data_IF_371823673554
#
_entry.id   IF_371823673554
#
_cell.length_a   1.000
_cell.length_b   1.000
_cell.length_c   1.000
_cell.angle_alpha   90.00
_cell.angle_beta   90.00
_cell.angle_gamma   90.00
#
_symmetry.space_group_name_H-M   'P 1'
#
loop_
_entity.id
_entity.type
_entity.pdbx_description
1 polymer ?
#
# COMPACT_ATOMS: atom_id res chain seq x y z
N UNK A 1 6.24 18.20 13.73
CA UNK A 1 6.19 16.78 13.03
C UNK A 1 4.80 16.57 13.86
N UNK A 2 3.86 16.23 12.64
CA UNK A 2 2.62 16.18 13.36
C UNK A 2 2.92 14.83 14.74
N UNK A 3 2.05 14.80 15.62
CA UNK A 3 2.03 13.33 15.94
C UNK A 3 1.46 11.83 15.38
N UNK A 4 1.73 10.92 15.91
CA UNK A 4 0.96 9.33 14.71
C UNK A 4 -0.69 9.91 15.17
N UNK A 5 -1.31 9.74 16.35
CA UNK A 5 -2.59 10.15 16.06
C UNK A 5 -3.14 11.41 14.91
N UNK A 6 -2.83 12.32 14.81
CA UNK A 6 -3.06 13.70 13.86
C UNK A 6 -2.63 12.94 12.56
N UNK A 7 -2.04 12.05 12.39
CA UNK A 7 -1.16 11.41 10.93
C UNK A 7 -2.84 10.73 10.86
N UNK A 8 -2.95 9.67 11.51
CA UNK A 8 -3.78 8.17 11.34
C UNK A 8 -5.45 9.32 11.44
N UNK A 9 -5.55 10.62 11.97
CA UNK A 9 -6.91 10.87 11.98
C UNK A 9 -6.95 11.80 10.57
N UNK A 10 -6.08 12.22 10.08
CA UNK A 10 -6.32 13.05 8.52
C UNK A 10 -6.05 11.96 7.55
N UNK A 11 -5.98 10.70 7.35
CA UNK A 11 -6.08 9.88 6.40
C UNK A 11 -8.09 8.81 6.77
N UNK A 12 -7.96 9.03 8.02
CA UNK A 12 -9.22 8.04 8.75
C UNK A 12 -10.17 8.49 7.45
N UNK A 13 -11.06 7.30 7.08
CA UNK A 13 -12.58 7.40 6.52
C UNK A 13 -12.36 8.54 4.80
N UNK A 14 -11.55 8.07 4.71
CA UNK A 14 -11.08 8.85 3.54
C UNK A 14 -9.48 7.84 2.27
N UNK A 15 -9.81 8.18 1.27
CA UNK A 15 -9.24 7.38 0.45
C UNK A 15 -7.39 8.21 0.24
N UNK A 16 -6.36 7.50 0.08
CA UNK A 16 -5.07 7.35 -0.21
C UNK A 16 -5.15 6.81 -1.40
N UNK A 17 -4.51 7.97 -2.64
CA UNK A 17 -4.21 7.29 -3.78
C UNK A 17 -2.41 6.94 -4.01
N UNK A 18 -2.36 5.45 -3.88
CA UNK A 18 -1.20 5.31 -4.90
C UNK A 18 -1.05 5.81 -6.18
N UNK A 19 0.35 6.42 -6.07
CA UNK A 19 0.74 7.01 -7.07
C UNK A 19 2.21 6.40 -7.86
N UNK A 20 2.13 5.47 -8.45
CA UNK A 20 3.30 4.17 -8.56
C UNK A 20 2.95 4.13 -10.15
N UNK A 21 3.63 4.06 -10.98
CA UNK A 21 4.10 3.18 -12.42
C UNK A 21 5.47 2.52 -12.34
N UNK A 22 4.91 0.87 -12.33
CA UNK A 22 5.60 -0.09 -12.41
C UNK A 22 5.52 -1.14 -13.80
N UNK A 23 6.97 -1.79 -14.20
CA UNK A 23 7.10 -2.41 -15.17
C UNK A 23 6.80 -2.18 -16.50
N UNK A 24 5.96 -2.69 -17.10
CA UNK A 24 5.56 -2.59 -18.70
C UNK A 24 4.61 -0.91 -18.40
N UNK A 25 4.43 -0.63 -17.72
CA UNK A 25 3.10 0.81 -17.65
C UNK A 25 3.56 1.93 -18.58
N UNK A 26 3.22 2.31 -19.72
CA UNK A 26 3.84 3.78 -20.13
C UNK A 26 4.38 4.57 -19.30
N UNK A 27 3.86 5.05 -18.31
CA UNK A 27 3.56 6.10 -17.39
C UNK A 27 4.98 6.32 -16.64
N UNK A 28 5.94 4.86 -16.53
CA UNK A 28 6.74 4.37 -16.33
C UNK A 28 8.21 5.53 -17.38
N UNK A 29 7.93 5.86 -18.04
CA UNK A 29 8.73 6.84 -19.31
C UNK A 29 8.22 8.24 -18.19
N UNK A 30 9.02 9.19 -17.91
CA UNK A 30 9.21 10.34 -17.03
C UNK A 30 8.47 10.33 -15.41
N UNK A 31 8.54 9.09 -15.22
CA UNK A 31 8.25 8.58 -13.98
C UNK A 31 6.88 9.61 -12.57
N UNK A 32 8.65 10.24 -12.38
CA UNK A 32 8.23 11.21 -11.00
C UNK A 32 7.47 12.19 -11.79
N UNK A 33 7.65 13.02 -13.06
CA UNK A 33 6.47 13.61 -13.05
C UNK A 33 5.09 13.28 -13.65
N UNK A 34 4.81 11.93 -14.05
CA UNK A 34 4.19 11.40 -14.31
C UNK A 34 2.68 11.41 -12.99
N UNK A 35 4.08 10.71 -11.91
CA UNK A 35 3.29 10.56 -10.40
C UNK A 35 3.02 11.83 -9.79
N UNK A 36 3.49 12.64 -10.15
CA UNK A 36 3.78 14.09 -9.52
C UNK A 36 1.93 14.63 -10.07
N UNK A 37 1.49 14.30 -11.34
CA UNK A 37 0.36 14.88 -11.79
C UNK A 37 -0.64 14.04 -12.09
N UNK A 38 -0.35 13.12 -11.29
CA UNK A 38 -1.46 11.97 -10.64
C UNK A 38 -1.91 11.71 -9.21
N UNK A 39 -0.85 12.52 -8.47
CA UNK A 39 -0.71 13.27 -6.85
C UNK A 39 -1.97 14.32 -7.27
N UNK A 40 -2.13 15.11 -7.96
CA UNK A 40 -2.50 16.37 -8.29
C UNK A 40 -3.97 16.30 -9.36
N UNK A 41 -4.09 15.38 -10.02
CA UNK A 41 -5.17 15.29 -9.54
C UNK A 41 -6.38 14.30 -8.72
N UNK A 42 -5.37 13.47 -8.21
CA UNK A 42 -6.05 13.19 -6.73
C UNK A 42 -6.36 13.92 -6.19
N UNK A 43 -5.19 14.77 -5.22
CA UNK A 43 -5.82 15.89 -4.58
C UNK A 43 -6.48 16.56 -4.72
N UNK A 44 -6.85 16.96 -6.32
CA UNK A 44 -8.01 17.90 -6.34
C UNK A 44 -9.51 17.02 -6.41
N UNK A 45 -9.60 15.60 -6.71
CA UNK A 45 -10.26 14.80 -6.22
C UNK A 45 -10.82 14.53 -4.96
N UNK A 46 -9.86 14.91 -3.80
CA UNK A 46 -9.99 15.15 -2.60
C UNK A 46 -9.82 13.60 -2.01
N UNK A 47 -8.15 12.99 -2.11
CA UNK A 47 -8.10 12.29 -1.59
C UNK A 47 -7.18 12.83 -0.33
N UNK A 48 -7.00 12.29 0.54
CA UNK A 48 -6.57 12.74 2.07
C UNK A 48 -4.73 12.50 2.10
N UNK A 49 -4.34 11.54 1.46
CA UNK A 49 -3.17 11.58 1.13
C UNK A 49 -2.34 10.71 0.08
N UNK A 50 -1.36 10.29 0.09
CA UNK A 50 -0.45 10.07 -1.38
C UNK A 50 0.26 8.53 -0.84
N UNK A 51 0.29 7.29 -1.05
CA UNK A 51 1.35 6.38 -1.90
C UNK A 51 2.22 6.02 -2.49
N UNK A 52 3.47 6.59 -2.06
CA UNK A 52 4.50 6.27 -3.73
C UNK A 52 5.84 6.01 -3.26
N UNK A 53 6.44 5.59 -4.35
CA UNK A 53 7.63 4.52 -4.70
C UNK A 53 8.61 4.83 -4.80
N UNK A 54 9.82 5.14 -3.89
CA UNK A 54 11.46 6.04 -3.89
C UNK A 54 11.15 7.15 -3.94
N UNK A 55 12.44 7.84 -3.12
CA UNK A 55 12.74 9.21 -2.61
C UNK A 55 12.60 9.81 -4.07
N UNK A 56 12.94 9.68 -5.24
CA UNK A 56 13.01 10.09 -6.80
C UNK A 56 11.09 10.53 -6.94
N UNK A 57 10.21 9.98 -6.86
CA UNK A 57 8.58 9.88 -6.88
C UNK A 57 8.42 10.94 -6.02
N UNK A 58 9.22 10.54 -4.50
CA UNK A 58 8.11 11.15 -3.34
C UNK A 58 8.68 12.57 -3.18
N UNK A 59 9.95 12.90 -3.60
CA UNK A 59 10.54 14.60 -2.99
C UNK A 59 9.07 15.40 -3.78
N UNK A 60 9.04 15.45 -5.21
CA UNK A 60 8.68 16.39 -5.78
C UNK A 60 6.88 16.22 -5.33
N UNK A 61 6.21 15.14 -5.33
CA UNK A 61 4.77 15.05 -4.63
C UNK A 61 4.92 15.78 -3.29
N UNK A 62 5.85 15.10 -2.15
CA UNK A 62 6.18 15.99 -0.96
C UNK A 62 6.17 17.90 -1.11
N UNK A 63 7.07 18.38 -2.07
CA UNK A 63 7.13 19.43 -2.40
C UNK A 63 5.91 20.21 -2.73
N UNK A 64 5.47 19.95 -3.56
CA UNK A 64 3.91 20.32 -3.76
C UNK A 64 2.50 20.05 -2.97
N UNK A 65 3.12 19.31 -2.31
CA UNK A 65 1.34 19.05 -1.08
C UNK A 65 2.14 18.83 0.56
N UNK A 66 2.82 19.70 1.16
CA UNK A 66 3.98 19.51 2.09
C UNK A 66 2.79 18.73 3.39
N UNK A 67 1.67 19.53 3.76
CA UNK A 67 0.66 18.96 4.61
C UNK A 67 0.19 17.95 4.23
N UNK A 68 -0.01 17.15 3.12
CA UNK A 68 -0.97 15.90 2.78
C UNK A 68 0.25 14.63 3.28
N UNK A 69 -0.38 13.58 4.24
CA UNK A 69 0.14 12.33 4.87
C UNK A 69 1.30 11.84 3.27
N UNK A 70 1.75 11.12 3.27
CA UNK A 70 2.82 10.46 2.42
C UNK A 70 3.06 9.29 2.91
N UNK A 71 2.49 7.91 2.72
CA UNK A 71 2.91 6.40 2.80
C UNK A 71 4.01 6.48 1.69
N UNK A 72 5.25 6.37 2.49
CA UNK A 72 6.72 6.02 1.94
C UNK A 72 7.07 4.50 1.65
N UNK A 73 7.12 4.33 0.30
CA UNK A 73 7.75 3.23 0.32
C UNK A 73 9.31 3.09 -0.42
N UNK A 74 9.76 2.12 -0.66
CA UNK A 74 10.62 1.85 -1.79
C UNK A 74 10.71 0.65 -2.15
N UNK A 75 10.80 0.19 -3.06
CA UNK A 75 10.82 -0.80 -3.77
C UNK A 75 11.97 -1.27 -4.08
N UNK A 76 12.94 -2.32 -3.46
CA UNK A 76 14.22 -3.00 -4.18
C UNK A 76 14.29 -4.62 -4.15
N UNK A 77 14.25 -4.94 -5.12
CA UNK A 77 14.23 -6.88 -5.95
C UNK A 77 15.52 -7.30 -5.51
N UNK A 78 15.83 -7.86 -4.92
CA UNK A 78 17.15 -8.76 -4.64
C UNK A 78 16.65 -10.09 -5.08
N UNK A 79 17.25 -11.07 -5.95
CA UNK A 79 17.38 -12.12 -6.33
C UNK A 79 17.09 -12.75 -4.97
N UNK A 80 16.05 -13.83 -4.83
CA UNK A 80 16.25 -15.12 -4.11
C UNK A 80 15.79 -14.02 -3.05
N UNK A 81 15.68 -12.94 -2.51
CA UNK A 81 14.22 -12.42 -1.31
C UNK A 81 12.87 -12.26 -1.39
N UNK A 82 12.06 -12.75 -1.11
CA UNK A 82 11.30 -12.81 -0.95
C UNK A 82 10.50 -10.77 -0.60
N UNK A 83 11.16 -10.33 0.21
CA UNK A 83 10.82 -9.00 0.94
C UNK A 83 11.30 -8.27 0.04
N UNK A 84 10.18 -7.21 -0.40
CA UNK A 84 10.96 -6.24 -1.75
C UNK A 84 10.19 -4.84 -1.09
N UNK A 85 9.47 -4.51 -0.19
CA UNK A 85 8.67 -3.40 -0.23
C UNK A 85 9.26 -2.65 1.18
N UNK A 86 10.88 -1.73 1.43
CA UNK A 86 11.07 -1.03 2.18
C UNK A 86 11.83 -2.01 3.12
N UNK A 87 12.58 -2.76 2.32
CA UNK A 87 13.15 -4.43 3.11
C UNK A 87 14.33 -4.12 4.11
N UNK A 88 14.88 -2.80 4.58
CA UNK A 88 15.87 -2.56 5.12
C UNK A 88 15.88 -1.54 6.31
N UNK A 89 16.37 -1.19 6.52
CA UNK A 89 16.56 0.59 7.56
C UNK A 89 17.12 1.50 6.27
N UNK A 90 17.75 0.97 5.57
CA UNK A 90 18.35 1.77 4.81
C UNK A 90 17.45 2.51 3.96
N UNK A 91 16.36 2.18 3.51
CA UNK A 91 15.30 2.31 2.66
C UNK A 91 14.42 3.27 3.82
N UNK A 92 13.82 2.51 5.04
CA UNK A 92 13.51 3.56 5.27
C UNK A 92 14.02 4.81 5.95
N UNK A 93 15.35 5.04 6.23
CA UNK A 93 15.68 6.04 6.53
C UNK A 93 15.75 7.12 5.32
N UNK A 94 16.07 6.55 3.92
CA UNK A 94 15.95 7.46 3.10
C UNK A 94 14.49 8.37 2.91
N UNK A 95 13.60 7.26 2.86
CA UNK A 95 12.18 7.53 3.00
C UNK A 95 11.71 8.16 4.59
N UNK A 96 12.50 8.51 5.42
CA UNK A 96 12.04 9.30 6.43
C UNK A 96 12.63 10.44 6.22
N UNK A 97 13.94 10.83 5.79
CA UNK A 97 14.95 12.09 4.89
C UNK A 97 13.69 12.67 3.61
N UNK A 98 13.06 11.98 2.77
CA UNK A 98 12.40 12.24 2.38
C UNK A 98 11.19 13.62 2.42
N UNK A 99 10.98 12.99 4.02
CA UNK A 99 9.55 13.82 5.00
C UNK A 99 8.18 13.29 4.98
N UNK A 100 8.56 11.54 4.84
CA UNK A 100 7.39 10.64 4.66
C UNK A 100 6.95 10.71 6.06
N UNK A 101 5.76 10.78 6.46
CA UNK A 101 4.70 10.38 7.63
C UNK A 101 4.74 9.29 8.46
N UNK A 102 4.59 8.32 7.31
CA UNK A 102 4.27 6.93 6.90
C UNK A 102 5.06 6.02 6.21
N UNK A 103 5.87 4.99 6.61
CA UNK A 103 6.09 4.18 5.96
C UNK A 103 5.72 2.81 6.12
N UNK A 104 5.86 2.53 4.84
CA UNK A 104 4.65 0.99 4.52
C UNK A 104 6.09 -0.10 3.96
N UNK A 105 6.67 -1.18 4.62
CA UNK A 105 7.03 -2.56 5.00
C UNK A 105 6.41 -3.76 4.30
N UNK A 106 6.36 -4.47 3.48
CA UNK A 106 6.56 -5.76 3.39
C UNK A 106 7.06 -6.17 4.95
N UNK A 107 5.80 -6.65 5.61
CA UNK A 107 5.94 -7.37 7.07
C UNK A 107 5.70 -8.92 7.27
N UNK A 108 5.45 -9.49 6.26
CA UNK A 108 4.74 -10.51 6.39
C UNK A 108 5.97 -11.77 6.66
N UNK A 109 5.14 -12.49 7.54
CA UNK A 109 5.94 -13.70 8.17
C UNK A 109 6.94 -14.44 7.10
N UNK A 110 7.37 -14.18 6.04
CA UNK A 110 8.67 -14.17 5.49
C UNK A 110 9.89 -13.93 5.87
N UNK A 111 10.71 -14.65 5.77
CA UNK A 111 12.30 -14.45 5.88
C UNK A 111 12.72 -13.21 5.05
N UNK A 112 13.52 -12.22 5.25
CA UNK A 112 14.36 -11.78 4.44
C UNK A 112 15.19 -11.87 4.65
N UNK A 113 15.78 -12.01 3.49
CA UNK A 113 17.50 -12.99 3.14
C UNK A 113 18.39 -12.05 3.30
N UNK A 114 18.11 -10.99 3.23
CA UNK A 114 19.14 -10.08 3.20
C UNK A 114 19.47 -9.54 4.71
N UNK A 115 18.52 -9.43 5.83
CA UNK A 115 18.97 -9.54 7.19
C UNK A 115 19.22 -10.73 8.06
N UNK A 116 18.87 -12.10 7.03
CA UNK A 116 18.42 -13.61 7.82
C UNK A 116 17.55 -13.07 9.00
N UNK A 117 16.58 -12.25 9.20
CA UNK A 117 15.56 -12.16 10.23
C UNK A 117 14.23 -11.87 9.54
N UNK A 118 13.07 -12.17 10.23
CA UNK A 118 11.78 -12.39 10.07
C UNK A 118 11.26 -10.97 9.58
N UNK A 119 10.37 -10.23 8.32
CA UNK A 119 10.42 -9.11 8.14
C UNK A 119 10.00 -8.19 8.75
N UNK A 120 9.22 -8.47 9.93
CA UNK A 120 8.62 -7.59 10.96
C UNK A 120 9.31 -7.60 12.31
N UNK A 121 10.43 -8.19 12.30
CA UNK A 121 11.44 -7.45 12.89
C UNK A 121 11.92 -6.43 13.10
N UNK A 122 12.33 -5.85 11.78
CA UNK A 122 12.62 -4.55 11.72
C UNK A 122 11.78 -3.40 12.21
N UNK A 123 10.57 -3.66 13.04
CA UNK A 123 9.90 -2.61 13.18
C UNK A 123 10.44 -2.09 14.68
N UNK A 124 11.10 -2.94 15.81
CA UNK A 124 11.98 -2.68 16.87
C UNK A 124 12.52 -1.76 16.60
N UNK A 125 13.51 -2.10 15.40
CA UNK A 125 14.61 -0.94 14.99
C UNK A 125 13.81 0.34 14.66
N UNK A 126 12.92 0.25 13.90
CA UNK A 126 12.36 1.64 13.43
C UNK A 126 11.60 2.10 15.00
N UNK A 127 11.15 1.85 15.56
CA UNK A 127 10.57 2.69 16.71
C UNK A 127 11.66 2.78 17.86
N UNK A 128 12.98 2.23 17.93
CA UNK A 128 14.07 2.60 18.53
C UNK A 128 14.79 3.84 17.87
N UNK A 129 14.51 4.66 17.00
CA UNK A 129 15.59 5.07 15.58
C UNK A 129 14.32 6.37 15.68
N UNK A 130 13.13 5.92 15.72
CA UNK A 130 12.01 7.10 14.84
C UNK A 130 10.91 6.71 15.57
N UNK A 131 10.32 6.64 17.35
CA UNK A 131 9.74 6.57 17.91
C UNK A 131 8.17 7.57 17.38
N UNK A 132 8.89 8.45 16.73
CA UNK A 132 7.18 9.12 16.34
C UNK A 132 6.76 8.84 14.63
N UNK A 133 7.55 8.00 13.86
CA UNK A 133 6.75 7.49 12.73
C UNK A 133 5.99 6.50 12.93
N UNK A 134 5.11 6.62 11.73
CA UNK A 134 3.80 5.66 11.42
C UNK A 134 4.23 4.61 10.72
N UNK A 135 4.26 3.47 11.11
CA UNK A 135 4.42 2.43 10.53
C UNK A 135 3.22 1.43 9.81
N UNK A 136 3.26 1.50 8.85
CA UNK A 136 2.46 0.49 7.84
C UNK A 136 2.84 -1.17 8.09
N UNK A 137 2.40 -2.16 8.07
CA UNK A 137 2.64 -3.29 7.56
C UNK A 137 1.76 -3.67 6.50
N UNK A 138 2.44 -3.86 5.25
CA UNK A 138 1.88 -4.74 4.00
C UNK A 138 1.31 -6.02 4.94
N UNK A 139 0.35 -6.43 5.22
CA UNK A 139 0.55 -7.97 5.33
C UNK A 139 -0.26 -8.75 4.42
N UNK A 140 -0.21 -9.78 4.32
CA UNK A 140 -1.23 -10.54 3.66
C UNK A 140 -2.37 -11.21 4.18
N UNK A 141 -2.35 -12.02 5.79
CA UNK A 141 -3.84 -12.35 6.29
C UNK A 141 -3.61 -12.09 7.86
N UNK A 142 -4.59 -12.96 8.24
CA UNK A 142 -4.98 -13.00 9.85
C UNK A 142 -3.62 -13.04 10.64
N UNK A 143 -3.23 -14.13 10.32
CA UNK A 143 -1.82 -14.54 11.18
C UNK A 143 -0.68 -13.09 11.24
N UNK A 144 -0.61 -12.95 9.45
CA UNK A 144 0.27 -11.93 9.93
C UNK A 144 0.21 -10.30 10.60
N UNK A 145 -1.08 -10.25 10.59
CA UNK A 145 -1.81 -9.04 11.20
C UNK A 145 -1.48 -9.08 12.73
N UNK A 146 -1.95 -10.50 13.00
CA UNK A 146 -2.07 -10.42 14.30
C UNK A 146 -0.06 -10.55 15.23
N UNK A 147 0.64 -10.70 14.35
CA UNK A 147 1.78 -10.82 14.32
C UNK A 147 2.45 -9.42 14.72
N UNK A 148 2.32 -8.52 13.09
CA UNK A 148 2.90 -6.98 13.71
C UNK A 148 2.50 -6.20 14.76
N UNK A 149 0.96 -6.47 14.52
CA UNK A 149 0.03 -5.42 15.77
C UNK A 149 0.59 -5.55 16.87
N UNK A 150 1.38 -7.04 17.56
CA UNK A 150 1.80 -7.62 18.89
C UNK A 150 2.97 -6.40 18.56
N UNK A 151 3.62 -6.58 17.25
CA UNK A 151 5.39 -5.85 17.83
C UNK A 151 4.98 -4.17 17.66
N UNK A 152 3.84 -3.71 17.61
CA UNK A 152 3.40 -2.40 17.31
C UNK A 152 3.88 -1.77 15.78
N UNK A 153 3.36 -2.56 14.60
CA UNK A 153 2.73 -1.24 13.42
C UNK A 153 1.68 -1.01 14.04
N UNK A 154 1.44 0.41 13.69
CA UNK A 154 0.43 1.49 13.67
C UNK A 154 -0.86 1.54 12.48
N UNK A 155 -0.11 1.34 11.76
CA UNK A 155 -1.49 0.64 10.01
C UNK A 155 -1.19 -0.50 10.00
N UNK A 156 -2.55 -1.76 9.83
CA UNK A 156 -2.28 -2.71 8.96
C UNK A 156 -2.49 -2.67 7.89
N UNK A 157 -2.27 -3.29 6.51
CA UNK A 157 -2.37 -3.22 5.03
C UNK A 157 -2.59 -4.31 4.62
N UNK A 158 -3.59 -4.51 3.95
CA UNK A 158 -3.80 -5.68 2.98
C UNK A 158 -3.09 -5.98 1.94
N UNK A 159 -2.01 -5.43 1.73
CA UNK A 159 -1.23 -5.01 -0.07
C UNK A 159 -0.92 -6.59 0.04
N UNK A 160 -0.46 -7.28 0.65
CA UNK A 160 0.34 -8.47 0.18
C UNK A 160 -0.54 -9.82 -0.11
N UNK A 161 -1.73 -9.39 0.45
CA UNK A 161 -2.81 -10.33 -0.06
C UNK A 161 -3.05 -10.91 -1.41
N UNK A 162 -3.13 -12.37 -1.61
CA UNK A 162 -2.53 -13.36 -2.97
C UNK A 162 -1.51 -13.11 -3.24
N UNK A 163 -0.48 -12.57 -2.65
CA UNK A 163 0.95 -12.47 -2.90
C UNK A 163 2.10 -13.30 -2.39
N UNK A 164 2.06 -13.63 -1.21
CA UNK A 164 3.25 -14.91 -0.73
C UNK A 164 2.82 -15.93 -0.59
N UNK A 165 3.25 -17.32 -0.38
CA UNK A 165 3.49 -18.84 -0.53
C UNK A 165 2.26 -19.03 0.76
N UNK A 166 1.56 -18.22 1.35
CA UNK A 166 0.54 -18.32 2.79
C UNK A 166 -0.55 -17.98 1.87
N UNK A 167 -0.52 -17.14 0.85
CA UNK A 167 -2.25 -16.77 0.41
C UNK A 167 -3.08 -17.89 0.44
N UNK A 168 -4.24 -17.63 0.69
CA UNK A 168 -5.34 -18.64 0.50
C UNK A 168 -5.88 -18.33 -0.67
N UNK A 169 -5.76 -16.95 -1.29
CA UNK A 169 -5.51 -16.50 -2.58
C UNK A 169 -4.82 -16.40 -3.64
N UNK A 170 -4.56 -16.96 -4.60
CA UNK A 170 -3.32 -16.46 -5.46
C UNK A 170 -3.45 -15.92 -6.11
N UNK A 171 -2.22 -14.43 -6.25
CA UNK A 171 -3.21 -13.32 -7.63
C UNK A 171 -1.56 -13.13 -7.86
N UNK A 172 -1.62 -13.05 -9.67
CA UNK A 172 -0.18 -13.14 -10.10
C UNK A 172 -0.23 -11.18 -10.21
N UNK A 173 0.50 -10.94 -10.02
CA UNK A 173 1.81 -9.49 -10.65
C UNK A 173 1.14 -9.24 -11.53
N UNK A 174 0.49 -7.96 -11.58
CA UNK A 174 -0.27 -7.80 -12.97
C UNK A 174 -1.93 -8.14 -13.12
N UNK A 175 -2.15 -8.76 -12.60
CA UNK A 175 -3.83 -9.18 -12.96
C UNK A 175 -4.59 -8.08 -12.28
N UNK A 176 -5.26 -7.82 -13.42
CA UNK A 176 -6.18 -6.74 -13.30
C UNK A 176 -8.00 -7.52 -13.24
N UNK A 177 -8.22 -8.65 -13.15
CA UNK A 177 -9.62 -9.71 -12.85
C UNK A 177 -9.82 -10.19 -11.50
N UNK A 178 -8.82 -9.94 -10.52
CA UNK A 178 -9.14 -10.18 -9.20
C UNK A 178 -10.11 -9.56 -8.63
N UNK A 179 -10.99 -9.89 -7.43
CA UNK A 179 -11.99 -9.45 -6.76
C UNK A 179 -11.51 -8.64 -5.63
N UNK A 180 -11.88 -7.50 -4.77
CA UNK A 180 -11.49 -7.21 -3.32
C UNK A 180 -11.41 -8.83 -2.49
N UNK A 181 -10.91 -9.17 -1.58
CA UNK A 181 -11.01 -9.53 -0.58
C UNK A 181 -11.52 -9.30 0.87
N UNK A 182 -12.44 -9.20 0.93
CA UNK A 182 -13.52 -8.68 2.17
C UNK A 182 -13.43 -9.89 3.23
N UNK A 183 -13.24 -11.28 2.68
CA UNK A 183 -13.43 -11.85 4.18
C UNK A 183 -12.33 -12.03 4.48
N UNK A 184 -11.04 -11.49 4.24
CA UNK A 184 -9.69 -11.49 5.00
C UNK A 184 -9.72 -9.69 5.38
N UNK A 185 -10.10 -9.15 5.13
CA UNK A 185 -10.58 -8.30 5.92
C UNK A 185 -11.57 -7.94 7.03
N UNK A 186 -12.76 -8.76 7.38
CA UNK A 186 -13.08 -9.04 8.46
C UNK A 186 -12.74 -9.83 9.15
N UNK A 187 -12.33 -11.20 8.65
CA UNK A 187 -10.77 -12.16 9.92
C UNK A 187 -9.95 -10.88 10.32
N UNK A 188 -9.53 -9.89 9.37
CA UNK A 188 -8.11 -9.50 10.22
C UNK A 188 -9.19 -7.78 11.30
N UNK A 189 -10.30 -7.66 10.98
CA UNK A 189 -10.86 -6.40 11.85
C UNK A 189 -11.73 -7.37 13.06
N UNK A 190 -12.41 -8.70 12.94
CA UNK A 190 -12.24 -9.54 14.21
C UNK A 190 -11.64 -9.90 15.24
N UNK A 191 -10.32 -10.67 14.53
CA UNK A 191 -9.31 -10.26 15.31
C UNK A 191 -8.45 -9.29 16.09
N UNK A 192 -8.72 -8.32 15.89
CA UNK A 192 -7.71 -6.98 15.96
C UNK A 192 -8.78 -5.96 16.15
N UNK A 193 -9.77 -5.76 16.77
CA UNK A 193 -11.23 -4.81 16.77
C UNK A 193 -10.39 -3.41 16.74
N UNK A 194 -9.49 -3.06 17.60
CA UNK A 194 -8.98 -1.51 17.79
C UNK A 194 -7.92 -1.19 16.89
N UNK A 195 -7.23 -1.72 15.72
CA UNK A 195 -6.33 -1.57 14.82
C UNK A 195 -6.52 -0.56 14.28
N UNK A 196 -5.86 -0.15 13.43
CA UNK A 196 -6.20 0.59 12.13
C UNK A 196 -6.12 0.02 10.60
N UNK A 197 -7.30 -0.14 10.03
CA UNK A 197 -7.08 -0.83 9.11
C UNK A 197 -7.06 -0.28 7.80
N UNK A 198 -6.08 0.11 6.80
CA UNK A 198 -5.41 0.21 5.53
C UNK A 198 -5.98 -0.62 4.34
N UNK A 199 -7.52 -0.79 4.05
CA UNK A 199 -7.47 -1.79 2.88
C UNK A 199 -7.04 -1.36 1.64
N UNK A 200 -6.22 -2.15 1.18
CA UNK A 200 -5.83 -2.28 -0.11
C UNK A 200 -5.70 -3.36 -0.58
N UNK A 201 -6.18 -3.39 -2.18
CA UNK A 201 -5.89 -4.36 -3.34
C UNK A 201 -7.25 -4.58 -3.99
N UNK A 202 -7.14 -4.62 -5.07
CA UNK A 202 -8.31 -4.61 -5.99
C UNK A 202 -9.94 -4.02 -5.87
N UNK A 203 -9.93 -2.39 -5.53
CA UNK A 203 -10.91 -1.22 -5.00
C UNK A 203 -10.98 -1.08 -6.75
N UNK A 204 -11.93 -1.34 -7.42
CA UNK A 204 -12.00 -1.34 -8.63
C UNK A 204 -13.16 -0.36 -9.11
N UNK A 205 -14.25 -0.19 -8.19
CA UNK A 205 -15.94 0.39 -8.08
C UNK A 205 -15.96 1.01 -7.04
N UNK A 206 -17.03 2.16 -6.75
CA UNK A 206 -17.13 2.94 -5.74
C UNK A 206 -18.12 2.03 -4.66
N UNK A 207 -18.78 1.23 -5.29
CA UNK A 207 -19.71 0.01 -4.39
C UNK A 207 -18.27 -0.84 -3.83
N UNK A 208 -17.18 -1.16 -4.43
CA UNK A 208 -16.17 -2.20 -3.69
C UNK A 208 -15.08 -0.70 -2.28
N UNK A 209 -15.19 0.38 -2.66
CA UNK A 209 -14.97 1.22 -1.67
C UNK A 209 -16.41 1.16 -0.30
N UNK A 210 -17.29 1.49 -0.61
CA UNK A 210 -18.00 1.53 0.36
C UNK A 210 -18.28 0.20 0.97
N UNK A 211 -18.13 -0.91 0.24
CA UNK A 211 -17.96 -2.58 1.20
C UNK A 211 -16.80 -2.51 1.65
N UNK A 212 -15.53 -2.16 1.47
CA UNK A 212 -14.59 -1.83 2.40
C UNK A 212 -15.14 -1.15 3.64
N UNK A 213 -15.73 -0.24 3.33
CA UNK A 213 -16.06 0.82 4.87
C UNK A 213 -16.89 -0.58 5.77
N UNK A 214 -18.20 -1.11 5.17
CA UNK A 214 -19.12 -1.69 6.08
C UNK A 214 -18.26 -3.15 6.39
N UNK A 215 -16.94 -3.44 5.86
CA UNK A 215 -16.57 -4.38 6.55
C UNK A 215 -15.20 -4.42 7.35
N UNK A 216 -14.96 -2.79 7.81
CA UNK A 216 -14.29 -2.44 8.77
C UNK A 216 -13.29 -2.02 8.60
N UNK A 217 -12.73 -1.44 7.26
CA UNK A 217 -11.24 -0.96 6.71
C UNK A 217 -11.94 1.09 7.48
N UNK A 218 -11.03 1.26 8.23
CA UNK A 218 -10.48 2.89 8.21
C UNK A 218 -9.76 3.76 7.66
N UNK A 219 -9.52 3.45 6.52
CA UNK A 219 -8.84 3.89 5.53
C UNK A 219 -8.70 3.29 4.07
N UNK A 220 -8.82 3.52 2.82
CA UNK A 220 -8.75 2.61 1.82
C UNK A 220 -7.02 3.38 0.54
N UNK A 221 -6.60 2.50 0.54
CA UNK A 221 -5.79 2.72 -0.63
C UNK A 221 -6.03 2.32 -2.04
N UNK A 222 -5.95 3.11 -2.69
CA UNK A 222 -6.54 2.92 -4.25
C UNK A 222 -5.10 2.90 -5.24
N UNK A 223 -5.04 2.00 -6.04
CA UNK A 223 -3.74 2.39 -6.96
C UNK A 223 -3.94 2.15 -8.43
N UNK A 224 -4.29 0.60 -9.16
CA UNK A 224 -4.68 0.78 -10.52
C UNK A 224 -5.81 1.32 -11.02
N UNK A 225 -6.57 1.68 -10.42
CA UNK A 225 -8.35 1.56 -11.10
C UNK A 225 -8.03 3.73 -10.78
N UNK A 226 -7.38 4.51 -10.78
CA UNK A 226 -7.27 5.85 -10.60
C UNK A 226 -5.69 6.22 -11.06
N UNK A 227 -4.60 5.51 -10.91
CA UNK A 227 -3.18 5.55 -11.61
C UNK A 227 -2.77 5.04 -12.61
N UNK A 228 -3.15 4.06 -13.12
CA UNK A 228 -2.99 3.29 -14.09
C UNK A 228 -4.22 3.21 -15.24
N UNK A 229 -4.08 4.07 -15.72
CA UNK A 229 -4.98 3.98 -17.01
C UNK A 229 -5.08 2.55 -18.05
N UNK A 230 -3.63 2.35 -18.67
CA UNK A 230 -3.35 1.20 -19.26
C UNK A 230 -4.32 -0.10 -18.99
N UNK A 231 -3.55 -0.51 -17.84
CA UNK A 231 -4.45 -1.89 -17.17
C UNK A 231 -5.91 -1.32 -16.81
N UNK A 232 -6.65 -0.57 -16.55
CA UNK A 232 -7.90 0.08 -16.56
C UNK A 232 -8.98 -0.28 -17.66
N UNK A 233 -8.08 0.60 -18.85
CA UNK A 233 -8.35 -0.03 -20.25
C UNK A 233 -8.57 -1.48 -20.88
N UNK A 234 -7.72 -2.13 -20.56
CA UNK A 234 -7.03 -3.61 -20.72
C UNK A 234 -8.17 -4.20 -19.85
N UNK A 235 -8.78 -3.54 -18.97
CA UNK A 235 -9.76 -4.41 -17.77
C UNK A 235 -11.44 -4.20 -18.95
N UNK A 236 -11.19 -3.26 -19.41
CA UNK A 236 -12.40 -3.05 -20.18
C UNK A 236 -12.42 -3.89 -21.29
N UNK A 237 -11.39 -3.67 -22.24
CA UNK A 237 -11.42 -4.53 -23.32
C UNK A 237 -11.44 -5.95 -22.71
N UNK A 238 -11.32 -6.58 -22.28
CA UNK A 238 -10.95 -7.47 -21.87
C UNK A 238 -12.32 -8.18 -21.88
N UNK A 239 -13.18 -7.55 -20.58
CA UNK A 239 -15.07 -7.49 -20.42
C UNK A 239 -15.51 -7.45 -21.56
N UNK A 240 -15.34 -7.09 -22.69
CA UNK A 240 -16.15 -6.75 -23.96
C UNK A 240 -15.51 -8.15 -24.40
N UNK A 241 -14.20 -8.36 -25.03
CA UNK A 241 -14.11 -9.47 -25.54
C UNK A 241 -14.37 -10.91 -25.02
N UNK A 242 -14.41 -11.32 -24.06
CA UNK A 242 -15.65 -12.19 -23.71
C UNK A 242 -16.91 -12.39 -23.71
N UNK A 243 -17.28 -11.16 -23.55
CA UNK A 243 -18.93 -11.25 -23.86
C UNK A 243 -18.78 -11.54 -25.25
N UNK A 244 -17.85 -10.46 -26.30
CA UNK A 244 -18.49 -11.21 -27.80
C UNK A 244 -17.86 -12.28 -28.27
N UNK A 245 -16.76 -13.20 -27.57
CA UNK A 245 -16.59 -14.45 -27.63
C UNK A 245 -17.80 -15.53 -27.17
N UNK A 246 -18.91 -15.26 -26.22
CA UNK A 246 -19.64 -16.05 -25.52
C UNK A 246 -20.79 -15.98 -25.97
N UNK A 247 -20.83 -15.15 -27.27
CA UNK A 247 -21.99 -14.74 -28.20
C UNK A 247 -21.62 -15.56 -29.55
#
# INVERSE_FOLDING_TARGET
MKTKQEVLDQIRNGIVVSCQAVGDNPLIRECSRNMLLMAECAAKGGAVGFRANSPENIIPIKKMFPDMPMIGIWKIKTEGNPIYITPTMKEVDALVECGCEIIALDLTREINTTTGKYAYEIIKDIKAKYPNLVIMADIDDVEDAKIVYREGADIISTTMNGYTPHSKVKHRQGETDGEPNFENLREIRAALPDAFILFEGRLYTREDCVEAYKNGANCLCIGKAITNPYKMTERFVNAVNDYCKGN
#
